data_IF_328843342802
#
_entry.id   IF_328843342802
#
_cell.length_a   1.000
_cell.length_b   1.000
_cell.length_c   1.000
_cell.angle_alpha   90.00
_cell.angle_beta   90.00
_cell.angle_gamma   90.00
#
_symmetry.space_group_name_H-M   'P 1'
#
loop_
_entity.id
_entity.type
_entity.pdbx_description
1 polymer ?
#
# COMPACT_ATOMS: atom_id res chain seq x y z
N UNK A 1 11.40 7.95 -24.76
CA UNK A 1 12.71 7.51 -23.37
C UNK A 1 11.98 8.40 -22.54
N UNK A 2 12.28 7.71 -21.17
CA UNK A 2 11.45 8.57 -20.12
C UNK A 2 12.68 9.26 -19.64
N UNK A 3 12.31 10.23 -19.20
CA UNK A 3 13.51 11.35 -18.69
C UNK A 3 13.70 10.88 -17.05
N UNK A 4 14.86 11.86 -16.57
CA UNK A 4 15.15 11.86 -15.05
C UNK A 4 13.93 12.84 -14.28
N UNK A 5 13.50 13.70 -14.89
CA UNK A 5 12.19 14.28 -14.65
C UNK A 5 10.82 13.54 -14.40
N UNK A 6 10.38 12.54 -15.13
CA UNK A 6 9.44 11.68 -16.05
C UNK A 6 9.26 10.64 -14.60
N UNK A 7 10.87 10.15 -14.33
CA UNK A 7 11.05 8.99 -13.18
C UNK A 7 10.68 9.50 -11.80
N UNK A 8 11.35 10.80 -11.66
CA UNK A 8 10.98 11.38 -10.41
C UNK A 8 9.57 11.94 -10.27
N UNK A 9 8.91 12.51 -11.18
CA UNK A 9 7.51 12.88 -10.66
C UNK A 9 6.68 11.43 -10.67
N UNK A 10 7.02 10.37 -11.25
CA UNK A 10 6.23 8.97 -11.16
C UNK A 10 6.71 8.73 -9.53
N UNK A 11 7.96 8.56 -9.22
CA UNK A 11 8.30 8.06 -7.99
C UNK A 11 7.27 9.26 -6.90
N UNK A 12 7.28 10.29 -6.77
CA UNK A 12 6.93 11.10 -6.05
C UNK A 12 5.32 10.94 -6.08
N UNK A 13 4.95 11.13 -7.24
CA UNK A 13 3.44 10.37 -7.50
C UNK A 13 2.56 9.35 -6.37
N UNK A 14 3.68 7.96 -6.47
CA UNK A 14 3.34 7.16 -5.83
C UNK A 14 3.70 6.97 -4.11
N UNK A 15 5.09 7.93 -3.90
CA UNK A 15 4.89 7.53 -2.49
C UNK A 15 4.30 9.05 -1.58
N UNK A 16 3.55 9.97 -2.68
CA UNK A 16 2.56 10.85 -1.97
C UNK A 16 1.27 9.88 -2.36
N UNK A 17 0.87 9.08 -2.91
CA UNK A 17 -0.34 8.32 -2.67
C UNK A 17 0.17 6.87 -1.62
N UNK A 18 0.90 6.60 -1.38
CA UNK A 18 1.41 5.67 -0.23
C UNK A 18 1.08 6.31 0.77
N UNK A 19 1.61 7.24 1.01
CA UNK A 19 1.35 8.18 2.46
C UNK A 19 -0.16 8.50 2.60
N UNK A 20 -0.67 8.86 1.80
CA UNK A 20 -2.37 9.06 2.02
C UNK A 20 -3.10 8.08 2.29
N UNK A 21 -3.05 6.96 1.72
CA UNK A 21 -3.18 5.19 1.69
C UNK A 21 -2.79 4.80 2.94
N UNK A 22 -1.69 4.95 3.75
CA UNK A 22 -1.42 4.65 5.17
C UNK A 22 -2.43 5.50 5.99
N UNK A 23 -2.37 6.56 5.63
CA UNK A 23 -3.50 7.65 6.70
C UNK A 23 -4.53 7.19 6.67
N UNK A 24 -5.15 7.18 5.55
CA UNK A 24 -6.20 6.42 5.67
C UNK A 24 -6.81 5.25 6.37
N UNK A 25 -5.70 4.44 6.06
CA UNK A 25 -5.84 2.68 6.77
C UNK A 25 -5.72 2.90 8.17
N UNK A 26 -4.94 3.44 8.67
CA UNK A 26 -4.75 3.32 10.38
C UNK A 26 -5.87 4.28 10.56
N UNK A 27 -6.61 5.53 10.24
CA UNK A 27 -8.00 6.06 10.66
C UNK A 27 -9.01 4.97 10.48
N UNK A 28 -9.25 4.34 9.12
CA UNK A 28 -9.77 3.14 8.95
C UNK A 28 -9.92 1.90 10.53
N UNK A 29 -8.48 1.07 10.60
CA UNK A 29 -8.51 0.46 11.89
C UNK A 29 -8.97 1.13 13.10
N UNK A 30 -8.59 2.46 13.07
CA UNK A 30 -9.14 2.74 14.58
C UNK A 30 -11.09 3.04 14.69
N UNK A 31 -11.28 3.36 13.69
CA UNK A 31 -12.94 3.07 13.72
C UNK A 31 -13.22 1.55 13.78
N UNK A 32 -12.73 0.74 12.95
CA UNK A 32 -12.69 -0.77 12.83
C UNK A 32 -12.45 -1.42 14.73
N UNK A 33 -11.74 -0.69 14.98
CA UNK A 33 -11.39 -1.60 16.82
C UNK A 33 -12.35 -0.89 17.33
N UNK A 34 -12.87 0.45 17.10
CA UNK A 34 -13.52 1.08 18.04
C UNK A 34 -15.24 0.55 17.95
N UNK A 35 -15.48 -0.36 16.35
CA UNK A 35 -16.65 -0.93 16.13
C UNK A 35 -16.58 -1.91 16.81
N UNK A 36 -15.72 -2.47 16.93
CA UNK A 36 -15.28 -4.07 17.44
C UNK A 36 -15.41 -3.92 19.13
N UNK A 37 -14.98 -3.12 19.91
CA UNK A 37 -14.98 -2.82 20.71
C UNK A 37 -16.44 -2.33 21.48
N UNK A 38 -17.01 -1.67 20.57
CA UNK A 38 -18.84 -1.56 21.25
C UNK A 38 -19.67 -2.87 20.17
N UNK A 39 -19.02 -4.12 20.12
CA UNK A 39 -19.73 -5.06 19.69
C UNK A 39 -20.52 -4.87 18.32
N UNK A 40 -20.47 -3.75 17.53
CA UNK A 40 -21.61 -3.50 16.35
C UNK A 40 -21.01 -4.19 15.58
N UNK A 41 -19.65 -5.00 15.57
CA UNK A 41 -18.97 -5.64 14.51
C UNK A 41 -18.72 -7.29 14.91
N UNK A 42 -19.38 -8.26 14.87
CA UNK A 42 -18.86 -9.39 15.68
C UNK A 42 -17.12 -10.00 14.90
N UNK A 43 -17.26 -11.35 14.05
CA UNK A 43 -15.64 -11.69 14.34
C UNK A 43 -16.17 -11.16 12.62
N UNK A 44 -16.11 -10.35 12.24
CA UNK A 44 -15.54 -9.64 10.99
C UNK A 44 -14.93 -9.28 10.78
N UNK A 45 -13.88 -9.56 9.66
CA UNK A 45 -12.52 -9.41 9.71
C UNK A 45 -12.27 -7.96 8.91
N UNK A 46 -11.38 -7.25 9.58
CA UNK A 46 -11.14 -5.91 8.46
C UNK A 46 -11.21 -5.49 7.71
N UNK A 47 -10.55 -6.33 6.62
CA UNK A 47 -11.34 -6.03 5.17
C UNK A 47 -12.41 -6.44 4.59
N UNK A 48 -13.21 -7.29 5.57
CA UNK A 48 -14.88 -6.84 4.59
C UNK A 48 -15.27 -5.75 5.04
N UNK A 49 -14.94 -5.68 6.08
CA UNK A 49 -15.80 -4.31 7.29
C UNK A 49 -15.08 -2.75 6.51
N UNK A 50 -14.18 -2.88 6.01
CA UNK A 50 -13.70 -1.47 5.10
C UNK A 50 -14.11 -1.32 3.70
N UNK A 51 -14.23 -2.46 3.28
CA UNK A 51 -14.85 -2.38 1.86
C UNK A 51 -16.21 -2.34 1.96
N UNK A 52 -16.97 -2.18 3.17
CA UNK A 52 -18.23 -1.61 3.35
C UNK A 52 -18.56 -0.22 4.05
N UNK A 53 -17.62 -0.05 5.27
CA UNK A 53 -17.47 1.26 6.04
C UNK A 53 -16.50 2.16 5.17
N UNK A 54 -15.33 1.83 4.39
CA UNK A 54 -14.51 2.89 4.55
C UNK A 54 -14.26 3.09 3.18
N UNK A 55 -15.10 3.72 1.89
CA UNK A 55 -15.00 4.19 0.64
C UNK A 55 -13.67 5.45 0.63
N UNK A 56 -13.57 5.88 1.27
CA UNK A 56 -12.25 7.09 1.61
C UNK A 56 -11.00 6.28 1.79
N UNK A 57 -11.08 4.74 2.46
CA UNK A 57 -9.57 3.93 2.62
C UNK A 57 -9.59 3.40 1.09
N UNK A 58 -10.80 2.53 0.61
CA UNK A 58 -10.80 2.05 -0.73
C UNK A 58 -10.72 3.15 -1.96
N UNK A 59 -10.94 3.85 -1.92
CA UNK A 59 -10.75 4.92 -3.00
C UNK A 59 -8.34 5.52 -2.93
N UNK A 60 -8.63 5.76 -1.82
CA UNK A 60 -7.00 6.08 -1.20
C UNK A 60 -6.22 4.70 -1.43
N UNK A 61 -6.06 3.59 -1.44
CA UNK A 61 -5.46 2.49 -1.40
C UNK A 61 -5.57 1.82 -2.98
N UNK A 62 -6.99 2.22 -3.78
CA UNK A 62 -6.66 2.13 -5.59
C UNK A 62 -6.43 3.11 -6.25
N UNK A 63 -5.84 4.54 -5.78
CA UNK A 63 -4.64 5.37 -6.38
C UNK A 63 -3.38 5.01 -5.97
N UNK A 64 -3.40 4.31 -4.77
CA UNK A 64 -1.92 3.88 -4.57
C UNK A 64 -1.45 2.87 -5.09
N UNK A 65 -2.13 1.65 -5.71
CA UNK A 65 -1.96 0.60 -6.19
C UNK A 65 -1.76 1.59 -8.02
N UNK A 66 -2.47 1.96 -8.15
CA UNK A 66 -2.61 3.15 -9.64
C UNK A 66 -0.72 3.59 -9.67
N UNK A 67 -1.00 4.33 -9.23
CA UNK A 67 0.42 4.86 -8.89
C UNK A 67 1.73 4.22 -9.13
N UNK A 68 1.69 3.10 -8.10
CA UNK A 68 2.65 1.93 -7.82
C UNK A 68 2.94 1.14 -9.50
N UNK A 69 1.85 0.88 -9.91
CA UNK A 69 1.94 0.06 -11.25
C UNK A 69 2.57 1.53 -11.88
N UNK A 70 2.07 2.43 -12.52
CA UNK A 70 2.61 3.77 -13.03
C UNK A 70 4.15 3.87 -13.18
N UNK A 71 4.51 3.66 -11.55
CA UNK A 71 6.23 4.08 -11.33
C UNK A 71 6.72 2.81 -11.57
N UNK A 72 6.41 1.51 -11.65
CA UNK A 72 7.26 0.58 -12.13
C UNK A 72 7.19 0.61 -13.61
N UNK A 73 6.46 0.98 -14.30
CA UNK A 73 6.15 0.88 -15.89
C UNK A 73 7.77 1.58 -16.34
N UNK A 74 7.72 3.28 -15.26
CA UNK A 74 8.09 4.38 -15.74
C UNK A 74 9.85 4.39 -15.38
N UNK A 75 9.93 3.54 -14.18
CA UNK A 75 10.87 2.66 -13.47
C UNK A 75 11.83 1.85 -14.52
N UNK A 76 11.30 0.93 -14.85
CA UNK A 76 11.67 0.04 -15.64
C UNK A 76 12.08 0.41 -17.46
N UNK A 77 11.26 1.49 -17.77
CA UNK A 77 12.07 2.26 -18.76
C UNK A 77 13.10 2.99 -18.98
N UNK A 78 13.36 3.90 -17.47
CA UNK A 78 14.07 4.57 -17.16
C UNK A 78 15.25 3.73 -16.91
N UNK A 79 15.30 2.94 -15.81
CA UNK A 79 16.74 2.52 -15.36
C UNK A 79 16.00 0.80 -15.58
N UNK A 80 16.14 -0.27 -16.11
CA UNK A 80 16.02 -1.93 -16.25
C UNK A 80 16.79 -2.31 -14.92
N UNK A 81 18.05 -1.94 -14.67
CA UNK A 81 18.56 -2.75 -13.26
C UNK A 81 18.04 -1.98 -12.07
N UNK A 82 17.71 -0.76 -11.85
CA UNK A 82 17.46 -0.09 -10.60
C UNK A 82 16.27 -0.65 -10.73
N UNK A 83 15.19 -0.75 -11.36
CA UNK A 83 13.78 -1.00 -11.65
C UNK A 83 13.73 -2.83 -11.06
N UNK A 84 14.73 -3.90 -11.16
CA UNK A 84 14.64 -5.39 -10.69
C UNK A 84 15.11 -5.08 -9.44
N UNK A 85 16.23 -4.52 -8.95
CA UNK A 85 16.52 -4.01 -7.94
C UNK A 85 15.20 -3.79 -6.74
N UNK A 86 14.48 -2.72 -7.49
CA UNK A 86 13.23 -2.38 -6.56
C UNK A 86 12.14 -3.64 -6.41
N UNK A 87 11.93 -4.36 -7.59
CA UNK A 87 11.02 -5.33 -7.59
C UNK A 87 11.44 -6.49 -6.65
N UNK A 88 12.57 -6.90 -6.48
CA UNK A 88 12.87 -7.66 -5.85
C UNK A 88 13.07 -7.19 -4.16
N UNK A 89 13.20 -6.40 -3.63
CA UNK A 89 12.92 -5.35 -2.54
C UNK A 89 11.41 -5.75 -2.19
N UNK A 90 10.39 -5.39 -3.23
CA UNK A 90 9.10 -5.39 -3.06
C UNK A 90 8.65 -6.40 -3.17
N UNK A 91 8.84 -7.69 -3.44
CA UNK A 91 8.43 -8.93 -3.47
C UNK A 91 9.24 -9.66 -1.69
N UNK A 92 10.45 -9.39 -1.73
CA UNK A 92 10.60 -9.56 -0.62
C UNK A 92 10.29 -9.23 0.63
N UNK A 93 10.18 -8.08 1.12
CA UNK A 93 8.66 -7.19 1.92
C UNK A 93 7.63 -7.18 1.79
N UNK A 94 6.96 -8.05 0.52
CA UNK A 94 5.92 -8.48 0.69
C UNK A 94 5.49 -10.17 1.37
N UNK A 95 6.65 -11.05 1.12
CA UNK A 95 6.97 -12.12 1.55
C UNK A 95 7.22 -11.86 3.15
N UNK A 96 7.74 -11.20 3.23
CA UNK A 96 8.19 -10.74 5.06
C UNK A 96 6.89 -10.50 5.24
N UNK A 97 5.92 -9.69 5.15
CA UNK A 97 4.65 -9.53 5.73
C UNK A 97 4.15 -10.65 5.47
N UNK A 98 3.86 -11.87 4.57
CA UNK A 98 3.17 -12.98 4.48
C UNK A 98 3.73 -13.90 5.57
N UNK A 99 4.64 -14.00 5.83
CA UNK A 99 5.13 -14.70 6.88
C UNK A 99 5.56 -14.36 8.01
N UNK A 100 5.14 -13.22 8.62
CA UNK A 100 5.28 -12.53 9.87
C UNK A 100 3.80 -13.27 10.47
N UNK A 101 3.71 -13.90 11.83
CA UNK A 101 3.12 -14.18 12.72
C UNK A 101 1.90 -13.20 13.07
N UNK A 102 0.84 -12.64 13.66
CA UNK A 102 0.22 -11.46 13.59
C UNK A 102 -1.14 -11.31 12.84
N UNK A 103 -1.43 -9.85 12.94
CA UNK A 103 -3.05 -9.24 12.19
C UNK A 103 -2.82 -9.39 10.59
N UNK A 104 -1.37 -8.37 10.39
CA UNK A 104 -1.31 -8.33 8.95
C UNK A 104 -1.27 -9.77 8.51
N UNK A 105 -1.10 -10.84 8.65
CA UNK A 105 -0.70 -12.03 8.16
C UNK A 105 -1.74 -12.15 7.55
N UNK A 106 -1.60 -11.79 5.89
CA UNK A 106 -2.99 -12.68 5.26
C UNK A 106 -4.16 -10.80 5.18
N UNK A 107 -3.56 -9.83 5.52
CA UNK A 107 -4.05 -8.53 5.16
C UNK A 107 -4.40 -8.38 3.24
N UNK A 108 -5.25 -8.07 2.77
CA UNK A 108 -5.48 -7.58 1.07
C UNK A 108 -4.86 -6.27 0.54
N UNK A 109 -4.84 -5.41 2.45
CA UNK A 109 -4.34 -4.30 2.29
C UNK A 109 -3.09 -3.69 2.20
N UNK A 110 -2.07 -4.31 1.60
CA UNK A 110 -0.33 -3.96 2.16
C UNK A 110 -0.08 -2.90 1.14
N UNK A 111 0.55 -1.86 1.97
CA UNK A 111 1.26 -0.77 1.40
C UNK A 111 2.95 -0.57 1.61
N UNK A 112 3.07 -1.33 0.84
CA UNK A 112 5.03 -1.47 0.93
C UNK A 112 5.38 -0.25 0.29
N UNK A 113 6.43 0.47 0.80
CA UNK A 113 7.12 1.74 -0.06
C UNK A 113 8.81 1.10 0.55
N UNK A 114 9.76 0.33 -0.68
CA UNK A 114 10.81 -0.27 -0.54
C UNK A 114 11.89 0.72 0.41
N UNK A 115 11.55 2.11 -0.10
CA UNK A 115 12.78 3.25 0.19
C UNK A 115 11.88 4.21 1.33
N UNK A 116 11.12 3.51 2.00
CA UNK A 116 10.97 4.06 3.77
C UNK A 116 11.78 2.58 4.08
N UNK A 117 13.17 3.27 4.40
CA UNK A 117 13.81 2.56 5.53
C UNK A 117 14.08 3.86 6.56
N UNK A 118 13.32 3.98 7.91
CA UNK A 118 14.16 5.10 8.87
C UNK A 118 12.53 4.52 10.06
#
# INVERSE_FOLDING_TARGET
>A
MVTETGFNHAKEGWLAAAKTARGAKEHCQRKYEEDKELGLIGDEPFEKWAEMNAPGFMKAYRQFKLHERKYRKVAQEYDRERAKAWEQEYKRRLNDLHSRPGEENGSNFIIIIPEEEE
#
